data_IF_367208854158
#
_entry.id   IF_367208854158
#
_cell.length_a   1.000
_cell.length_b   1.000
_cell.length_c   1.000
_cell.angle_alpha   90.00
_cell.angle_beta   90.00
_cell.angle_gamma   90.00
#
_symmetry.space_group_name_H-M   'P 1'
#
loop_
_entity.id
_entity.type
_entity.pdbx_description
1 polymer ?
#
# COMPACT_ATOMS: atom_id res chain seq x y z
N UNK A 1 -8.01 -1.04 -23.71
CA UNK A 1 -8.16 -2.61 -24.47
C UNK A 1 -9.05 -2.41 -25.48
N UNK A 2 -10.24 -1.71 -25.65
CA UNK A 2 -11.63 -1.76 -26.04
C UNK A 2 -10.76 -1.29 -27.37
N UNK A 3 -9.80 -0.26 -27.80
CA UNK A 3 -9.55 0.37 -29.17
C UNK A 3 -8.60 -0.60 -29.59
N UNK A 4 -7.72 -1.18 -28.04
CA UNK A 4 -6.51 -2.34 -28.90
C UNK A 4 -7.36 -3.13 -29.97
N UNK A 5 -8.47 -3.77 -28.93
CA UNK A 5 -8.89 -5.03 -29.31
C UNK A 5 -9.66 -4.60 -30.87
N UNK A 6 -10.14 -3.46 -31.15
CA UNK A 6 -10.61 -3.08 -32.42
C UNK A 6 -9.91 -2.61 -33.41
N UNK A 7 -8.47 -2.51 -32.83
CA UNK A 7 -7.65 -1.94 -34.05
C UNK A 7 -6.89 -3.22 -34.24
N UNK A 8 -6.99 -4.20 -33.68
CA UNK A 8 -6.70 -5.49 -34.14
C UNK A 8 -7.58 -6.29 -34.96
N UNK A 9 -8.92 -5.54 -35.55
CA UNK A 9 -9.96 -6.27 -36.19
C UNK A 9 -10.60 -6.90 -35.48
N UNK A 10 -10.74 -7.10 -34.11
CA UNK A 10 -12.03 -7.89 -33.16
C UNK A 10 -12.91 -6.94 -32.61
N UNK A 11 -14.04 -7.99 -32.77
CA UNK A 11 -14.98 -7.08 -32.23
C UNK A 11 -15.09 -6.79 -30.40
N UNK A 12 -15.36 -5.52 -30.12
CA UNK A 12 -15.32 -4.80 -28.90
C UNK A 12 -15.62 -5.48 -27.77
N UNK A 13 -16.32 -6.50 -27.87
CA UNK A 13 -16.57 -7.54 -26.44
C UNK A 13 -15.71 -8.44 -26.03
N UNK A 14 -14.34 -8.74 -27.04
CA UNK A 14 -13.71 -9.35 -26.82
C UNK A 14 -12.54 -8.81 -25.46
N UNK A 15 -12.15 -7.44 -25.80
CA UNK A 15 -11.59 -6.96 -24.28
C UNK A 15 -12.16 -6.81 -23.17
N UNK A 16 -13.69 -7.73 -22.84
CA UNK A 16 -13.67 -7.69 -21.64
C UNK A 16 -13.64 -8.99 -21.90
N UNK A 17 -13.53 -10.16 -22.22
CA UNK A 17 -12.93 -11.35 -22.29
C UNK A 17 -11.61 -11.18 -21.64
N UNK A 18 -10.66 -10.70 -22.44
CA UNK A 18 -9.37 -10.96 -22.26
C UNK A 18 -9.16 -10.06 -20.85
N UNK A 19 -10.00 -8.78 -20.14
CA UNK A 19 -9.88 -8.27 -18.89
C UNK A 19 -10.39 -9.29 -17.71
N UNK A 20 -11.31 -10.34 -18.22
CA UNK A 20 -12.05 -11.31 -17.20
C UNK A 20 -10.50 -12.38 -17.19
N UNK A 21 -9.88 -12.70 -18.19
CA UNK A 21 -8.36 -13.50 -18.01
C UNK A 21 -7.54 -13.18 -17.70
N UNK A 22 -7.24 -11.76 -17.63
CA UNK A 22 -5.96 -10.82 -17.04
C UNK A 22 -6.23 -10.60 -15.15
N UNK A 23 -7.35 -10.35 -14.97
CA UNK A 23 -7.62 -9.59 -13.88
C UNK A 23 -8.22 -10.99 -12.81
N UNK A 24 -9.26 -11.85 -13.53
CA UNK A 24 -9.79 -12.95 -12.87
C UNK A 24 -8.92 -14.48 -12.55
N UNK A 25 -8.96 -14.48 -13.98
CA UNK A 25 -8.61 -15.86 -14.24
C UNK A 25 -6.44 -15.72 -14.26
N UNK A 26 -5.92 -14.35 -13.87
CA UNK A 26 -4.53 -14.32 -14.16
C UNK A 26 -3.71 -15.02 -15.16
N UNK A 27 -4.43 -15.08 -16.05
CA UNK A 27 -3.61 -15.64 -17.25
C UNK A 27 -2.21 -14.69 -17.52
N UNK A 28 -1.05 -15.58 -17.62
CA UNK A 28 0.19 -15.31 -17.80
C UNK A 28 0.95 -14.67 -19.38
N UNK A 29 -0.25 -15.37 -20.22
CA UNK A 29 -0.03 -15.59 -21.52
C UNK A 29 -0.90 -14.75 -22.07
N UNK A 30 -1.15 -14.61 -23.25
CA UNK A 30 -2.42 -14.01 -24.61
C UNK A 30 -2.97 -16.04 -24.90
N UNK A 31 -2.13 -16.78 -25.44
CA UNK A 31 -2.12 -18.05 -25.25
C UNK A 31 -2.88 -18.84 -24.28
N UNK A 32 -2.99 -18.29 -23.37
CA UNK A 32 -3.92 -18.93 -22.31
C UNK A 32 -5.02 -18.42 -21.93
N UNK A 33 -5.92 -17.35 -22.86
CA UNK A 33 -6.82 -17.07 -22.92
C UNK A 33 -8.02 -18.00 -24.07
N UNK A 34 -8.30 -18.96 -23.62
CA UNK A 34 -8.79 -20.16 -24.40
C UNK A 34 -9.99 -19.42 -25.05
N UNK A 35 -11.43 -18.49 -24.39
CA UNK A 35 -11.85 -17.66 -24.99
C UNK A 35 -11.91 -16.95 -26.32
N UNK A 36 -10.54 -16.99 -26.61
CA UNK A 36 -10.49 -16.40 -27.74
C UNK A 36 -9.88 -17.77 -29.06
N UNK A 37 -10.20 -17.44 -30.39
CA UNK A 37 -9.95 -18.63 -31.47
C UNK A 37 -8.33 -18.66 -31.31
N UNK A 38 -8.12 -19.56 -31.59
CA UNK A 38 -6.25 -19.27 -32.19
C UNK A 38 -5.59 -18.32 -32.72
N UNK A 39 -6.56 -17.93 -33.98
CA UNK A 39 -6.07 -16.99 -35.02
C UNK A 39 -6.38 -15.87 -34.05
N UNK A 40 -7.05 -15.27 -33.26
CA UNK A 40 -6.92 -14.35 -32.84
C UNK A 40 -5.65 -14.20 -31.39
N UNK A 41 -5.67 -15.16 -30.95
CA UNK A 41 -4.66 -15.60 -29.94
C UNK A 41 -3.06 -14.88 -30.45
N UNK A 42 -2.83 -15.63 -31.74
CA UNK A 42 -1.66 -15.48 -32.52
C UNK A 42 -1.60 -14.00 -33.05
N UNK A 43 -2.55 -13.64 -33.48
CA UNK A 43 -2.86 -12.19 -33.80
C UNK A 43 -2.55 -11.10 -32.48
N UNK A 44 -2.54 -11.34 -31.59
CA UNK A 44 -2.94 -10.96 -30.45
C UNK A 44 -1.44 -10.73 -29.75
N UNK A 45 -1.08 -11.71 -29.78
CA UNK A 45 0.62 -12.32 -29.20
C UNK A 45 1.80 -11.12 -30.38
N UNK A 46 1.29 -11.40 -31.68
CA UNK A 46 1.74 -10.12 -32.47
C UNK A 46 2.34 -9.02 -31.64
N UNK A 47 1.28 -8.78 -31.91
CA UNK A 47 0.82 -7.06 -31.20
C UNK A 47 0.71 -6.69 -29.56
N UNK A 48 0.96 -7.70 -28.93
CA UNK A 48 1.12 -7.42 -27.78
C UNK A 48 1.53 -8.55 -26.67
N UNK A 49 1.96 -8.38 -25.37
CA UNK A 49 2.17 -9.49 -24.34
C UNK A 49 1.16 -9.03 -23.46
N UNK A 50 0.78 -10.12 -22.28
CA UNK A 50 0.70 -9.68 -20.73
C UNK A 50 1.93 -9.65 -19.98
N UNK A 51 2.13 -8.45 -19.50
CA UNK A 51 3.55 -8.66 -18.23
C UNK A 51 3.66 -9.38 -17.41
N UNK A 52 4.38 -9.22 -16.86
CA UNK A 52 4.20 -10.55 -15.47
C UNK A 52 5.93 -9.72 -14.90
N UNK A 53 5.59 -9.83 -13.62
CA UNK A 53 6.91 -9.27 -12.87
C UNK A 53 7.09 -10.98 -12.36
N UNK A 54 8.52 -10.93 -12.57
CA UNK A 54 9.64 -12.09 -11.87
C UNK A 54 9.85 -12.14 -10.64
N UNK A 55 9.63 -13.23 -10.26
CA UNK A 55 9.98 -13.53 -9.03
C UNK A 55 11.66 -13.70 -8.89
N UNK A 56 12.21 -12.57 -7.96
CA UNK A 56 13.71 -12.55 -8.07
C UNK A 56 14.42 -13.65 -6.38
N UNK A 57 13.06 -13.34 -5.45
CA UNK A 57 13.35 -14.02 -4.35
C UNK A 57 11.99 -13.90 -3.05
N UNK A 58 12.05 -14.79 -2.65
CA UNK A 58 10.79 -14.95 -1.63
C UNK A 58 11.46 -15.36 -0.17
N UNK A 59 11.49 -14.60 1.19
CA UNK A 59 11.41 -14.57 2.37
C UNK A 59 9.87 -14.93 3.25
N UNK A 60 10.47 -16.03 4.07
CA UNK A 60 9.28 -15.90 4.81
C UNK A 60 9.57 -15.90 6.19
N UNK A 61 8.80 -15.27 7.09
CA UNK A 61 9.36 -14.86 8.42
C UNK A 61 8.51 -15.76 9.20
N UNK A 62 9.31 -15.91 10.85
CA UNK A 62 8.66 -16.71 12.23
C UNK A 62 6.92 -16.26 11.84
N UNK A 63 6.81 -15.29 12.02
CA UNK A 63 5.60 -14.59 11.90
C UNK A 63 4.40 -14.81 10.76
N UNK A 64 5.06 -15.99 10.09
CA UNK A 64 4.55 -16.69 8.62
C UNK A 64 3.90 -15.15 7.46
N UNK A 65 4.81 -14.17 8.10
CA UNK A 65 4.86 -13.02 6.59
C UNK A 65 5.48 -13.05 5.86
N UNK A 66 5.28 -12.99 4.68
CA UNK A 66 6.36 -13.48 3.44
C UNK A 66 6.67 -12.01 2.91
N UNK A 67 7.50 -11.90 2.20
CA UNK A 67 8.33 -11.18 1.53
C UNK A 67 9.06 -10.96 0.08
N UNK A 68 8.37 -10.97 -1.03
CA UNK A 68 8.19 -11.24 -2.20
C UNK A 68 9.68 -9.88 -3.20
N UNK A 69 10.59 -10.64 -3.39
CA UNK A 69 11.38 -9.84 -4.02
C UNK A 69 11.12 -9.55 -5.81
N UNK A 70 10.58 -8.86 -6.70
CA UNK A 70 10.00 -8.48 -7.82
C UNK A 70 10.63 -8.12 -9.05
N UNK A 71 11.46 -8.63 -9.84
CA UNK A 71 12.43 -7.66 -10.84
C UNK A 71 11.00 -7.03 -12.02
N UNK A 72 11.47 -6.15 -12.77
CA UNK A 72 10.89 -5.15 -13.63
C UNK A 72 11.67 -5.38 -14.91
N UNK A 73 10.76 -4.92 -15.50
CA UNK A 73 11.40 -4.87 -17.20
C UNK A 73 12.55 -4.50 -17.70
N UNK A 74 12.85 -3.49 -16.70
CA UNK A 74 14.13 -2.43 -16.70
C UNK A 74 15.27 -2.85 -16.08
N UNK A 75 15.14 -4.19 -15.68
CA UNK A 75 16.18 -4.63 -14.69
C UNK A 75 15.97 -4.01 -13.28
N UNK A 76 15.06 -2.73 -12.50
CA UNK A 76 14.64 -2.90 -11.52
C UNK A 76 13.88 -3.41 -10.61
N UNK A 77 14.07 -3.59 -9.29
CA UNK A 77 13.38 -4.32 -8.97
C UNK A 77 12.41 -3.66 -7.55
N UNK A 78 11.51 -4.01 -7.39
CA UNK A 78 10.32 -3.72 -5.75
C UNK A 78 9.89 -5.14 -4.82
N UNK A 79 9.74 -4.90 -3.51
CA UNK A 79 9.31 -5.25 -2.40
C UNK A 79 7.85 -5.01 -2.44
N UNK A 80 7.17 -6.88 -2.55
CA UNK A 80 5.84 -6.78 -1.67
C UNK A 80 6.07 -7.58 -0.83
N UNK A 81 4.61 -7.18 0.37
CA UNK A 81 5.03 -8.04 1.75
C UNK A 81 3.23 -8.67 1.73
N UNK A 82 3.57 -9.79 2.27
CA UNK A 82 1.95 -10.58 2.30
C UNK A 82 2.04 -11.05 3.87
N UNK A 83 1.02 -10.19 4.45
CA UNK A 83 0.61 -10.34 6.15
C UNK A 83 -0.50 -11.15 5.93
N UNK A 84 -0.16 -12.23 7.74
CA UNK A 84 -1.10 -12.91 8.14
C UNK A 84 -1.56 -12.13 9.26
N UNK A 85 -2.57 -12.04 9.90
CA UNK A 85 -3.33 -11.62 10.81
C UNK A 85 -4.89 -12.09 10.60
N UNK A 86 -5.23 -13.29 11.69
CA UNK A 86 -6.30 -13.75 11.88
C UNK A 86 -6.79 -14.20 10.75
N UNK A 87 -8.28 -13.82 10.60
CA UNK A 87 -8.96 -13.78 9.40
C UNK A 87 -8.57 -13.42 8.28
N UNK A 88 -7.54 -12.14 7.83
CA UNK A 88 -7.16 -11.43 6.99
C UNK A 88 -5.57 -11.73 6.60
N UNK A 89 -5.73 -11.53 5.31
CA UNK A 89 -4.47 -11.55 4.52
C UNK A 89 -4.35 -10.40 3.83
N UNK A 90 -3.19 -9.63 4.48
CA UNK A 90 -3.21 -8.32 3.73
C UNK A 90 -1.69 -8.84 2.67
N UNK A 91 -2.20 -7.76 1.53
CA UNK A 91 -0.46 -7.36 0.51
C UNK A 91 -0.39 -6.36 0.85
N UNK A 92 0.89 -5.77 1.05
CA UNK A 92 1.70 -4.73 0.80
C UNK A 92 2.16 -4.62 -0.23
N UNK A 93 1.77 -3.68 -1.12
CA UNK A 93 1.98 -3.01 -2.19
C UNK A 93 2.75 -1.74 -2.51
N UNK A 94 4.26 -1.85 -3.24
CA UNK A 94 4.80 -0.55 -3.95
C UNK A 94 4.24 0.12 -5.07
N UNK A 95 4.53 1.65 -4.80
CA UNK A 95 4.21 2.23 -5.97
C UNK A 95 5.30 2.79 -6.88
N UNK A 96 6.30 2.72 -6.02
CA UNK A 96 7.93 3.45 -7.04
C UNK A 96 9.17 2.43 -7.32
N UNK A 97 9.71 2.71 -7.54
CA UNK A 97 11.53 2.09 -7.58
C UNK A 97 11.89 2.99 -6.73
N UNK A 98 12.09 2.69 -5.43
CA UNK A 98 12.89 3.60 -4.63
C UNK A 98 11.97 4.44 -3.86
N UNK A 99 12.36 5.42 -3.31
CA UNK A 99 11.37 6.77 -2.53
C UNK A 99 12.29 8.19 -2.44
N UNK A 100 11.58 8.95 -3.32
CA UNK A 100 12.06 10.52 -3.11
C UNK A 100 12.07 11.65 -1.58
N UNK A 101 10.78 10.55 -0.59
CA UNK A 101 10.60 11.64 0.62
C UNK A 101 11.89 11.87 1.87
N UNK A 102 12.80 11.04 1.82
CA UNK A 102 14.37 10.53 2.46
C UNK A 102 13.77 11.01 3.86
N UNK A 103 12.59 10.32 4.41
CA UNK A 103 12.22 9.93 5.69
C UNK A 103 13.40 9.19 6.53
N UNK A 104 13.81 10.09 7.68
CA UNK A 104 14.82 9.29 8.30
C UNK A 104 14.93 8.11 8.83
N UNK A 105 13.45 7.47 9.47
CA UNK A 105 12.97 6.61 9.92
C UNK A 105 12.72 5.32 8.86
N UNK A 106 13.25 5.58 7.61
CA UNK A 106 12.61 4.64 6.30
C UNK A 106 13.73 4.26 5.54
N UNK A 107 14.22 2.70 5.75
CA UNK A 107 15.21 2.20 4.57
C UNK A 107 15.11 2.62 3.31
N UNK A 108 14.04 2.99 2.60
CA UNK A 108 13.37 2.86 0.91
C UNK A 108 13.52 4.60 0.88
N UNK A 109 13.67 5.63 1.98
CA UNK A 109 14.13 6.59 1.66
C UNK A 109 15.57 6.89 1.58
N UNK A 110 15.84 5.89 1.82
CA UNK A 110 17.88 6.25 1.87
C UNK A 110 18.18 5.65 1.04
N UNK A 111 17.33 4.75 -0.48
CA UNK A 111 17.67 4.37 -1.21
C UNK A 111 18.09 5.04 -2.34
N UNK A 112 17.20 6.43 -2.59
CA UNK A 112 16.63 6.97 -3.36
C UNK A 112 15.76 6.54 -4.44
N UNK A 113 15.40 7.86 -4.70
CA UNK A 113 14.05 7.43 -5.98
C UNK A 113 15.06 6.89 -7.34
N UNK A 114 14.27 5.99 -8.37
CA UNK A 114 14.51 6.00 -9.80
C UNK A 114 13.20 6.12 -10.37
N UNK A 115 11.88 5.65 -9.97
CA UNK A 115 11.20 5.99 -11.48
C UNK A 115 9.51 5.49 -10.61
N UNK A 116 8.75 6.53 -10.97
CA UNK A 116 7.02 5.51 -10.89
C UNK A 116 6.86 4.27 -11.42
N UNK A 117 6.29 3.50 -10.82
CA UNK A 117 5.62 2.12 -11.28
C UNK A 117 4.39 2.69 -12.35
N UNK A 118 3.76 1.76 -13.48
CA UNK A 118 3.10 1.68 -13.93
C UNK A 118 2.02 1.36 -13.12
N UNK A 119 1.04 1.67 -13.90
CA UNK A 119 0.04 0.98 -13.33
C UNK A 119 -0.64 -0.59 -13.25
N UNK A 120 -0.07 -1.26 -13.86
CA UNK A 120 -0.24 -2.59 -14.40
C UNK A 120 0.56 -3.00 -13.46
N UNK A 121 2.45 -2.52 -13.52
CA UNK A 121 3.15 -2.94 -12.63
C UNK A 121 3.01 -2.55 -10.84
N UNK A 122 2.16 -1.97 -10.97
CA UNK A 122 1.30 -1.98 -9.19
C UNK A 122 0.48 -2.79 -9.05
N UNK A 123 -0.45 -3.19 -10.07
CA UNK A 123 -1.56 -4.33 -10.20
C UNK A 123 -0.85 -5.37 -10.17
N UNK A 124 0.42 -5.91 -10.54
CA UNK A 124 0.76 -7.34 -11.14
C UNK A 124 1.20 -7.61 -10.05
N UNK A 125 1.90 -6.76 -8.88
CA UNK A 125 2.19 -7.35 -7.86
C UNK A 125 1.13 -7.84 -7.07
N UNK A 126 -0.12 -7.68 -7.35
CA UNK A 126 -1.21 -8.41 -6.54
C UNK A 126 -1.67 -9.98 -7.76
N UNK A 127 -1.25 -9.73 -8.53
CA UNK A 127 -1.85 -10.53 -9.19
C UNK A 127 -0.55 -12.05 -9.66
N UNK A 128 0.70 -11.36 -8.98
CA UNK A 128 2.04 -12.57 -8.98
C UNK A 128 1.91 -13.01 -7.66
N UNK A 129 1.55 -12.30 -6.42
CA UNK A 129 1.79 -13.05 -4.91
C UNK A 129 0.41 -14.20 -5.35
N UNK A 130 -0.84 -13.90 -6.17
CA UNK A 130 -2.17 -14.58 -6.07
C UNK A 130 -1.35 -15.60 -6.90
N UNK A 131 -0.40 -15.88 -7.98
CA UNK A 131 -0.66 -16.95 -8.76
C UNK A 131 0.41 -17.60 -8.10
N UNK A 132 1.35 -16.94 -7.69
CA UNK A 132 2.44 -18.04 -6.64
C UNK A 132 1.95 -18.93 -5.20
N UNK A 133 0.72 -18.28 -4.92
CA UNK A 133 0.35 -18.46 -3.90
C UNK A 133 -0.92 -19.71 -4.11
N UNK A 134 -1.18 -19.62 -5.71
CA UNK A 134 -2.24 -20.63 -6.06
C UNK A 134 -3.35 -20.15 -5.25
N UNK A 135 -3.99 -19.22 -5.18
CA UNK A 135 -5.04 -18.71 -4.84
C UNK A 135 -6.14 -18.25 -6.18
N UNK A 136 -7.50 -19.16 -6.25
CA UNK A 136 -8.11 -18.89 -7.27
C UNK A 136 -8.91 -17.79 -7.83
N UNK A 137 -9.49 -17.04 -6.55
CA UNK A 137 -9.99 -15.74 -6.53
C UNK A 137 -10.12 -14.27 -5.10
N UNK A 138 -10.29 -13.63 -5.24
CA UNK A 138 -10.23 -12.38 -4.25
C UNK A 138 -11.66 -13.14 -3.40
N UNK A 139 -12.44 -14.11 -3.71
CA UNK A 139 -13.74 -14.30 -2.87
C UNK A 139 -13.69 -14.65 -1.21
N UNK A 140 -13.58 -12.98 -0.54
CA UNK A 140 -14.63 -13.23 0.65
C UNK A 140 -15.32 -14.34 0.13
N UNK A 141 -15.73 -15.85 0.10
CA UNK A 141 -16.88 -16.87 0.77
C UNK A 141 -17.35 -16.27 1.78
N UNK A 142 -18.76 -15.62 1.51
CA UNK A 142 -19.54 -15.49 3.16
C UNK A 142 -19.42 -17.20 3.86
N UNK A 143 -19.00 -16.85 5.28
CA UNK A 143 -19.27 -18.14 5.50
C UNK A 143 -20.15 -19.29 5.05
N UNK A 144 -19.76 -20.36 4.24
CA UNK A 144 -20.34 -21.25 3.80
C UNK A 144 -20.61 -22.30 4.80
N UNK A 145 -21.86 -22.95 5.37
CA UNK A 145 -22.31 -23.27 6.37
C UNK A 145 -21.55 -24.22 7.06
N UNK A 146 -20.34 -24.60 6.28
CA UNK A 146 -19.58 -25.76 7.14
C UNK A 146 -18.03 -25.99 7.31
N UNK A 147 -17.92 -24.44 7.64
CA UNK A 147 -16.53 -24.27 9.03
C UNK A 147 -15.12 -24.95 8.37
N UNK A 148 -15.09 -25.23 6.88
CA UNK A 148 -13.80 -25.77 6.86
C UNK A 148 -13.14 -25.77 5.16
N UNK A 149 -12.74 -24.75 4.69
CA UNK A 149 -12.33 -24.40 3.44
C UNK A 149 -11.48 -23.12 3.40
N UNK A 150 -10.19 -23.46 3.84
CA UNK A 150 -9.04 -22.92 3.81
C UNK A 150 -8.60 -22.05 2.39
N UNK A 151 -9.57 -21.60 1.53
CA UNK A 151 -8.58 -21.09 0.51
C UNK A 151 -9.07 -19.54 0.54
N UNK A 152 -8.09 -18.77 1.66
CA UNK A 152 -7.73 -17.40 2.50
C UNK A 152 -7.05 -17.01 1.05
N UNK A 153 -7.96 -16.51 0.41
CA UNK A 153 -7.41 -15.03 -0.72
C UNK A 153 -6.66 -14.00 -0.20
N UNK A 154 -6.30 -13.25 -0.88
CA UNK A 154 -5.87 -11.75 0.02
C UNK A 154 -7.04 -11.20 0.13
N UNK A 155 -7.22 -10.83 1.27
CA UNK A 155 -8.60 -9.93 1.88
C UNK A 155 -8.27 -7.92 1.59
N UNK A 156 -7.06 -7.67 1.87
CA UNK A 156 -6.31 -6.22 2.17
C UNK A 156 -5.56 -6.13 1.31
N UNK A 157 -5.76 -4.92 0.99
CA UNK A 157 -4.50 -4.05 0.08
C UNK A 157 -3.80 -3.24 0.82
N UNK A 158 -2.98 -3.26 0.69
CA UNK A 158 -2.11 -1.40 1.27
C UNK A 158 -1.42 -1.18 0.59
N UNK A 159 -1.15 0.14 -0.03
CA UNK A 159 -0.12 0.90 -0.52
C UNK A 159 0.67 1.66 0.56
N UNK A 160 1.34 0.84 1.33
CA UNK A 160 2.51 1.58 2.29
C UNK A 160 3.80 0.17 1.68
N UNK A 161 4.12 0.14 0.99
CA UNK A 161 5.21 -0.30 0.37
C UNK A 161 6.74 0.56 -0.03
N UNK A 162 7.21 0.39 -1.32
CA UNK A 162 8.10 1.34 -1.35
C UNK A 162 7.31 2.31 -2.35
N UNK A 163 7.96 3.70 -1.76
CA UNK A 163 7.54 5.08 -2.52
C UNK A 163 6.31 5.76 -1.98
N UNK A 164 6.36 6.70 -2.55
CA UNK A 164 5.01 7.99 -1.83
C UNK A 164 3.76 7.70 -3.36
N UNK A 165 2.83 7.06 -2.87
CA UNK A 165 2.15 6.85 -4.28
C UNK A 165 1.34 8.26 -4.52
N UNK A 166 1.05 9.49 -3.64
CA UNK A 166 0.69 10.62 -4.53
C UNK A 166 1.74 11.61 -5.41
N UNK A 167 2.90 11.04 -5.52
CA UNK A 167 3.89 11.27 -6.45
C UNK A 167 3.90 10.69 -7.47
N UNK A 168 3.01 9.51 -7.47
CA UNK A 168 3.07 8.37 -8.64
C UNK A 168 1.48 8.47 -9.07
N UNK A 169 0.63 9.97 -9.02
CA UNK A 169 -0.68 9.85 -8.97
C UNK A 169 -1.62 9.34 -10.18
N UNK A 170 -1.42 9.96 -10.85
CA UNK A 170 -2.00 9.18 -12.05
C UNK A 170 -1.74 7.75 -12.08
N UNK A 171 -0.91 7.12 -12.40
CA UNK A 171 -0.78 5.70 -12.16
C UNK A 171 -1.53 5.25 -11.18
N UNK A 172 -1.36 5.41 -9.68
CA UNK A 172 -1.72 5.27 -8.62
C UNK A 172 -3.55 5.23 -8.79
N UNK A 173 -4.20 6.13 -9.31
CA UNK A 173 -5.16 6.17 -9.25
C UNK A 173 -6.15 5.38 -10.73
N UNK A 174 -5.43 5.09 -11.38
CA UNK A 174 -5.25 4.10 -13.07
C UNK A 174 -5.35 2.39 -12.20
N UNK A 175 -4.43 2.23 -11.24
CA UNK A 175 -4.14 0.97 -10.52
C UNK A 175 -5.33 0.48 -9.56
N UNK A 176 -5.91 1.96 -8.56
CA UNK A 176 -6.91 1.86 -7.76
C UNK A 176 -8.26 1.50 -8.40
N UNK A 177 -8.73 1.95 -9.96
CA UNK A 177 -9.49 1.20 -10.32
C UNK A 177 -9.65 0.40 -11.48
N UNK A 178 -8.30 -0.23 -11.66
CA UNK A 178 -7.90 -1.59 -12.01
C UNK A 178 -8.71 -2.53 -11.27
N UNK A 179 -8.49 -2.61 -9.69
CA UNK A 179 -8.14 -3.59 -8.90
C UNK A 179 -9.99 -3.36 -8.19
N UNK A 180 -10.76 -2.35 -8.12
CA UNK A 180 -11.97 -1.98 -7.75
C UNK A 180 -12.82 -3.06 -8.96
N UNK A 181 -12.53 -2.45 -10.04
CA UNK A 181 -13.13 -3.12 -11.21
C UNK A 181 -13.22 -4.12 -11.73
N UNK A 182 -11.70 -4.75 -11.74
CA UNK A 182 -11.61 -5.77 -12.38
C UNK A 182 -11.30 -7.03 -11.50
N UNK A 183 -10.39 -6.55 -10.44
CA UNK A 183 -10.40 -7.45 -9.56
C UNK A 183 -11.48 -7.51 -8.62
N UNK A 184 -12.47 -6.68 -8.20
CA UNK A 184 -13.66 -6.94 -7.70
C UNK A 184 -13.56 -6.84 -6.31
N UNK A 185 -12.00 -6.24 -5.63
CA UNK A 185 -11.54 -5.80 -4.57
C UNK A 185 -12.51 -4.48 -3.98
N UNK A 186 -13.07 -4.45 -2.86
CA UNK A 186 -13.94 -3.92 -2.53
C UNK A 186 -12.99 -2.72 -1.90
N UNK A 187 -13.22 -1.25 -2.18
CA UNK A 187 -12.19 0.11 -2.02
C UNK A 187 -12.35 0.05 -0.58
N UNK A 188 -13.14 -0.48 0.35
CA UNK A 188 -13.02 -0.73 2.28
C UNK A 188 -12.37 -1.74 2.76
N UNK A 189 -11.57 -2.55 1.73
CA UNK A 189 -10.26 -3.34 2.12
C UNK A 189 -8.63 -2.74 1.30
N UNK A 190 -9.04 -1.27 0.86
CA UNK A 190 -8.14 -0.81 0.14
C UNK A 190 -7.42 0.58 1.22
N UNK A 191 -6.39 0.40 1.66
CA UNK A 191 -5.52 1.66 2.03
C UNK A 191 -4.46 2.14 1.50
N UNK A 192 -4.84 3.59 1.24
CA UNK A 192 -3.35 4.38 0.58
C UNK A 192 -2.98 5.38 1.60
N UNK A 193 -1.73 5.01 1.71
CA UNK A 193 -0.84 5.73 2.54
C UNK A 193 -0.36 6.94 1.95
N UNK A 194 0.26 7.72 2.74
CA UNK A 194 0.80 9.06 1.90
C UNK A 194 1.42 9.91 3.01
N UNK A 195 2.83 10.12 2.97
CA UNK A 195 3.52 10.95 3.97
C UNK A 195 2.96 12.55 3.94
N UNK A 196 2.20 12.74 3.38
CA UNK A 196 1.40 14.14 3.18
C UNK A 196 1.40 15.28 2.17
N UNK A 197 1.32 14.95 0.80
CA UNK A 197 1.62 15.53 -0.83
C UNK A 197 -0.16 16.46 -0.57
N UNK A 198 0.32 17.14 0.07
CA UNK A 198 -1.28 17.91 0.42
C UNK A 198 -2.39 18.71 -0.11
N UNK A 199 -2.13 19.17 -1.99
CA UNK A 199 -2.60 19.77 -2.44
C UNK A 199 -3.41 18.04 -3.22
N UNK A 200 -2.73 16.60 -3.25
CA UNK A 200 -2.99 15.89 -4.38
C UNK A 200 -4.16 15.27 -3.39
N UNK A 201 -4.49 15.59 -1.94
CA UNK A 201 -5.39 14.53 -0.54
C UNK A 201 -6.89 14.89 -1.12
N UNK A 202 -7.16 16.21 -1.47
CA UNK A 202 -8.72 16.18 -2.12
C UNK A 202 -8.66 15.44 -3.63
N UNK A 203 -7.75 15.75 -4.27
CA UNK A 203 -7.72 15.23 -5.64
C UNK A 203 -8.00 14.17 -6.02
N UNK A 204 -7.48 13.24 -5.14
CA UNK A 204 -7.77 11.85 -4.48
C UNK A 204 -8.90 11.62 -4.42
N UNK A 205 -9.70 11.65 -4.02
CA UNK A 205 -10.91 11.91 -3.22
C UNK A 205 -12.40 12.31 -4.66
N UNK A 206 -11.52 13.22 -5.67
CA UNK A 206 -12.16 13.44 -7.20
C UNK A 206 -12.16 12.47 -7.95
N UNK A 207 -10.97 12.02 -7.77
CA UNK A 207 -10.33 11.01 -9.09
C UNK A 207 -10.64 9.75 -9.00
N UNK A 208 -10.24 9.18 -7.76
CA UNK A 208 -9.97 7.73 -7.43
C UNK A 208 -11.48 7.01 -6.63
N UNK A 209 -11.11 5.58 -6.70
CA UNK A 209 -12.06 5.04 -5.86
C UNK A 209 -11.92 5.60 -4.30
N UNK A 210 -12.90 5.79 -3.16
CA UNK A 210 -12.87 6.02 -2.39
C UNK A 210 -12.42 5.07 -1.35
N UNK A 211 -11.35 4.87 -1.35
CA UNK A 211 -10.46 4.10 -0.48
C UNK A 211 -10.03 4.41 1.28
N UNK A 212 -9.76 3.26 1.94
CA UNK A 212 -8.92 4.54 2.81
C UNK A 212 -7.93 4.89 2.80
N UNK A 213 -7.80 6.28 3.76
CA UNK A 213 -6.66 6.70 3.55
C UNK A 213 -6.14 6.70 5.07
N UNK A 214 -4.89 6.92 5.04
CA UNK A 214 -3.58 6.89 5.79
C UNK A 214 -2.49 7.90 5.45
N UNK A 215 -2.51 8.45 6.78
CA UNK A 215 -1.74 9.62 6.54
C UNK A 215 -0.30 9.62 7.37
N UNK A 216 0.99 9.40 6.84
CA UNK A 216 2.13 9.06 7.40
C UNK A 216 2.10 10.67 8.75
N UNK A 217 1.64 11.08 9.36
CA UNK A 217 1.67 12.11 10.54
C UNK A 217 3.47 11.98 11.00
N UNK A 218 3.68 11.47 11.85
CA UNK A 218 4.78 11.04 12.82
C UNK A 218 4.82 12.04 13.52
N UNK A 219 4.66 13.18 13.77
CA UNK A 219 4.89 14.36 14.65
C UNK A 219 3.70 14.73 14.92
N UNK A 220 4.17 15.69 16.17
CA UNK A 220 2.78 16.65 16.77
C UNK A 220 3.19 18.02 16.01
N UNK A 221 4.63 18.29 15.90
CA UNK A 221 5.24 19.90 16.00
C UNK A 221 5.85 19.71 14.02
N UNK A 222 6.18 20.96 13.94
CA UNK A 222 6.78 21.40 12.85
C UNK A 222 8.57 20.77 12.33
N UNK A 223 8.91 21.65 13.70
CA UNK A 223 10.33 21.55 13.88
C UNK A 223 10.75 19.59 13.93
N UNK A 224 9.71 18.90 14.82
CA UNK A 224 10.39 17.55 15.24
C UNK A 224 10.07 17.04 13.33
N UNK A 225 8.75 17.25 12.92
CA UNK A 225 8.41 16.81 11.15
C UNK A 225 9.89 17.26 10.23
N UNK A 226 10.03 18.19 10.12
CA UNK A 226 10.79 18.70 9.04
C UNK A 226 12.35 17.76 9.55
N UNK A 227 12.74 17.75 10.35
CA UNK A 227 13.85 16.86 10.94
C UNK A 227 13.49 15.20 10.41
N UNK A 228 12.58 14.58 10.52
CA UNK A 228 12.08 13.21 10.62
C UNK A 228 11.20 13.15 8.76
N UNK A 229 10.69 13.93 8.36
CA UNK A 229 9.89 14.22 6.91
C UNK A 229 9.84 15.46 6.23
N UNK A 230 11.06 15.62 5.95
CA UNK A 230 11.85 16.05 4.53
C UNK A 230 10.25 17.05 4.18
N UNK A 231 9.38 16.42 3.88
CA UNK A 231 8.50 16.59 2.86
C UNK A 231 7.64 17.95 3.44
N UNK A 232 7.69 17.80 5.10
CA UNK A 232 6.73 19.03 5.98
C UNK A 232 7.24 20.51 5.88
N UNK A 233 8.86 20.70 5.27
CA UNK A 233 9.05 22.16 4.70
C UNK A 233 8.36 22.60 3.54
N UNK A 234 8.05 21.75 2.23
CA UNK A 234 7.40 21.74 1.58
C UNK A 234 5.92 22.11 1.95
N UNK A 235 5.37 21.23 2.45
CA UNK A 235 3.49 20.81 2.96
C UNK A 235 3.60 20.72 4.72
N UNK A 236 4.03 21.83 5.62
CA UNK A 236 4.01 21.96 7.07
C UNK A 236 1.89 21.56 7.64
N UNK A 237 2.44 20.96 8.63
CA UNK A 237 1.34 20.22 9.17
C UNK A 237 0.03 21.30 9.35
N UNK A 238 0.21 22.51 9.17
CA UNK A 238 -1.55 23.12 8.83
C UNK A 238 -1.94 23.04 7.82
N UNK A 239 -1.20 23.26 6.64
CA UNK A 239 -1.65 22.92 5.42
C UNK A 239 -1.90 21.59 4.88
N UNK A 240 -0.94 20.56 5.67
CA UNK A 240 -1.93 18.81 5.37
C UNK A 240 -3.15 18.88 6.22
N UNK A 241 -3.00 19.19 7.19
CA UNK A 241 -4.03 19.14 8.25
C UNK A 241 -5.87 20.15 7.93
N UNK A 242 -5.05 20.95 6.99
CA UNK A 242 -6.12 21.75 6.02
C UNK A 242 -6.69 20.93 4.98
N UNK A 243 -6.10 20.49 4.56
CA UNK A 243 -6.18 19.49 3.20
C UNK A 243 -6.78 18.08 3.56
N UNK A 244 -6.66 17.42 4.87
CA UNK A 244 -7.34 16.61 5.36
C UNK A 244 -8.77 16.90 6.15
N UNK A 245 -8.75 18.22 6.19
CA UNK A 245 -10.18 19.09 6.78
C UNK A 245 -11.60 18.96 5.17
N UNK A 246 -10.57 19.30 4.05
CA UNK A 246 -11.81 19.08 2.83
C UNK A 246 -12.13 17.71 2.43
N UNK A 247 -11.86 16.57 2.83
CA UNK A 247 -12.26 15.10 2.34
C UNK A 247 -13.36 15.51 3.06
N UNK A 248 -14.97 15.04 1.92
CA UNK A 248 -16.00 14.97 2.24
C UNK A 248 -16.36 13.56 3.40
N UNK A 249 -16.37 13.58 4.41
CA UNK A 249 -16.86 12.33 5.43
C UNK A 249 -17.90 12.04 5.43
N UNK A 250 -18.47 10.53 5.38
CA UNK A 250 -19.24 10.24 5.69
C UNK A 250 -19.03 9.89 6.87
N UNK A 251 -20.57 9.90 7.88
CA UNK A 251 -20.35 9.29 9.09
C UNK A 251 -19.45 7.96 9.88
N UNK A 252 -19.29 6.96 8.67
CA UNK A 252 -18.38 6.05 9.05
C UNK A 252 -16.51 6.06 8.46
N UNK A 253 -16.58 6.99 7.77
CA UNK A 253 -15.05 7.30 7.42
C UNK A 253 -14.46 7.84 8.26
N UNK A 254 -13.09 7.87 8.50
CA UNK A 254 -12.28 8.63 8.97
C UNK A 254 -10.80 8.18 8.61
N UNK A 255 -9.86 9.28 8.93
CA UNK A 255 -8.69 9.12 8.59
C UNK A 255 -7.63 8.58 9.39
N UNK A 256 -7.00 7.22 8.97
CA UNK A 256 -6.05 7.17 10.00
C UNK A 256 -4.47 7.43 9.84
N UNK A 257 -4.51 8.33 10.83
CA UNK A 257 -3.06 8.53 10.93
C UNK A 257 -1.80 8.08 11.92
N UNK A 258 -0.87 7.72 10.78
CA UNK A 258 0.28 6.85 10.98
C UNK A 258 1.40 7.58 12.36
N UNK A 259 1.43 7.00 13.09
CA UNK A 259 2.27 7.75 14.06
C UNK A 259 3.91 6.92 14.18
N UNK A 260 4.75 6.90 13.56
CA UNK A 260 6.09 5.85 13.75
C UNK A 260 6.29 6.58 14.96
N UNK A 261 6.77 5.79 16.35
CA UNK A 261 7.67 6.32 17.54
C UNK A 261 9.01 5.90 17.54
N UNK A 262 9.66 7.27 17.75
CA UNK A 262 11.20 7.54 17.68
C UNK A 262 11.44 8.10 19.19
N UNK A 263 12.08 6.84 19.73
CA UNK A 263 12.79 7.12 21.25
C UNK A 263 13.57 8.37 21.53
N UNK A 264 12.97 9.26 22.24
CA UNK A 264 13.73 10.60 22.41
C UNK A 264 13.41 11.36 21.59
N UNK A 265 12.42 11.60 20.71
CA UNK A 265 12.37 12.22 19.59
C UNK A 265 11.11 12.44 19.49
N UNK A 266 10.06 11.64 19.21
CA UNK A 266 8.50 12.33 19.00
C UNK A 266 7.64 11.08 20.35
N UNK A 267 7.92 10.31 21.23
CA UNK A 267 7.48 9.94 21.96
C UNK A 267 6.91 10.82 23.32
N UNK A 268 7.23 12.03 23.92
CA UNK A 268 7.27 12.32 25.15
C UNK A 268 5.79 12.83 25.40
N UNK A 269 5.39 13.10 26.54
CA UNK A 269 3.78 13.06 26.91
C UNK A 269 3.11 14.27 26.35
N UNK A 270 3.89 15.46 26.18
CA UNK A 270 3.99 16.71 25.09
C UNK A 270 3.30 16.14 24.12
N UNK A 271 4.00 15.68 23.18
CA UNK A 271 3.67 15.22 22.11
C UNK A 271 2.57 14.65 21.74
N UNK A 272 1.91 13.27 22.48
CA UNK A 272 0.75 13.01 22.81
C UNK A 272 -0.48 13.90 22.76
N UNK A 273 0.03 15.17 23.65
CA UNK A 273 -1.01 16.23 24.02
C UNK A 273 -0.98 16.84 22.70
N UNK A 274 -0.10 17.52 22.43
CA UNK A 274 0.24 18.20 21.01
C UNK A 274 -0.61 17.47 19.74
N UNK A 275 -0.59 15.92 19.76
CA UNK A 275 -1.35 15.47 18.62
C UNK A 275 -3.09 15.61 18.91
N UNK A 276 -3.14 15.35 19.96
CA UNK A 276 -5.27 15.40 20.40
C UNK A 276 -5.18 16.80 20.33
N UNK A 277 -4.47 17.75 19.77
CA UNK A 277 -4.93 19.24 19.79
C UNK A 277 -4.93 19.43 18.43
N UNK A 278 -4.14 18.86 17.62
CA UNK A 278 -3.93 19.06 16.07
C UNK A 278 -4.79 18.46 15.28
N UNK A 279 -5.11 17.37 15.85
CA UNK A 279 -6.33 16.84 15.15
C UNK A 279 -7.82 16.83 15.75
N UNK A 280 -7.78 17.09 16.85
CA UNK A 280 -9.60 18.23 16.87
C UNK A 280 -9.97 18.12 15.70
N UNK A 281 -11.37 17.83 15.65
CA UNK A 281 -12.21 18.24 14.76
C UNK A 281 -11.78 17.04 13.11
N UNK A 282 -10.91 16.54 13.22
CA UNK A 282 -10.73 15.61 12.49
C UNK A 282 -11.37 14.33 12.68
N UNK A 283 -11.83 13.49 11.82
CA UNK A 283 -12.64 12.28 12.21
C UNK A 283 -11.46 11.60 11.92
N UNK A 284 -11.18 10.56 13.16
CA UNK A 284 -9.60 10.21 12.89
C UNK A 284 -9.21 9.15 13.90
N UNK A 285 -8.46 8.05 13.69
CA UNK A 285 -8.09 7.28 14.56
C UNK A 285 -6.21 7.64 14.21
N UNK A 286 -5.44 6.84 15.58
CA UNK A 286 -3.84 7.11 15.43
C UNK A 286 -3.49 5.64 15.08
N UNK A 287 -3.03 5.38 14.55
CA UNK A 287 -1.84 4.21 14.81
C UNK A 287 -0.33 4.30 15.33
N UNK A 288 -0.28 4.36 16.36
CA UNK A 288 0.60 3.99 16.76
C UNK A 288 2.05 3.17 16.90
N UNK A 289 2.77 3.01 15.68
CA UNK A 289 4.35 2.36 15.33
C UNK A 289 5.44 2.60 15.89
N UNK A 290 5.83 1.79 17.48
CA UNK A 290 6.69 1.57 17.27
C UNK A 290 7.90 1.40 16.34
N UNK A 291 9.11 2.27 16.32
CA UNK A 291 10.12 1.61 15.07
C UNK A 291 10.75 0.56 15.32
N UNK A 292 10.91 0.00 13.99
CA UNK A 292 11.28 -1.17 13.42
C UNK A 292 12.94 -0.64 13.10
N UNK A 293 13.88 -1.01 14.25
CA UNK A 293 15.43 -0.85 13.54
C UNK A 293 15.52 -1.97 12.48
N UNK A 294 16.56 -1.48 11.86
CA UNK A 294 17.74 -1.70 11.14
C UNK A 294 18.99 -1.51 11.21
N UNK A 295 19.53 -2.71 10.36
CA UNK A 295 21.59 -2.02 10.35
C UNK A 295 21.62 -0.81 9.87
N UNK A 296 22.29 -0.06 10.46
CA UNK A 296 22.63 1.54 9.96
C UNK A 296 22.22 2.41 10.56
N UNK A 297 20.82 2.30 11.41
CA UNK A 297 20.04 3.17 11.65
C UNK A 297 20.50 3.89 13.10
N UNK A 298 20.64 5.32 13.22
CA UNK A 298 20.36 5.69 14.59
C UNK A 298 19.15 5.98 15.51
N UNK A 299 18.86 5.87 14.66
CA UNK A 299 16.87 5.84 15.44
C UNK A 299 16.75 4.69 16.56
N UNK A 300 15.91 4.78 17.64
CA UNK A 300 15.87 3.53 18.54
C UNK A 300 14.42 3.68 18.54
N UNK A 301 14.13 2.48 18.90
CA UNK A 301 12.36 2.37 19.76
C UNK A 301 12.43 2.66 20.81
N UNK A 302 11.20 3.04 21.05
CA UNK A 302 10.66 3.57 22.80
C UNK A 302 10.51 2.19 23.17
N UNK A 303 11.24 2.42 24.72
CA UNK A 303 9.92 1.31 25.79
C UNK A 303 8.89 0.85 25.61
N UNK A 304 8.09 -0.20 25.59
CA UNK A 304 6.96 -0.75 25.45
C UNK A 304 6.22 0.60 26.77
N UNK A 305 6.54 0.86 28.08
CA UNK A 305 6.12 1.40 29.00
C UNK A 305 5.98 3.15 28.10
N UNK A 306 6.52 3.75 27.50
CA UNK A 306 6.65 4.93 26.86
C UNK A 306 5.09 4.95 25.79
N UNK A 307 5.13 3.69 25.10
CA UNK A 307 4.31 3.43 24.09
C UNK A 307 2.68 3.16 24.43
N UNK A 308 2.93 2.42 25.77
CA UNK A 308 1.57 2.38 26.42
C UNK A 308 0.90 3.94 27.26
N UNK A 309 1.86 4.55 27.80
CA UNK A 309 1.66 5.66 28.08
C UNK A 309 1.34 6.42 27.39
N UNK A 310 2.05 6.69 26.31
CA UNK A 310 1.61 7.79 24.74
C UNK A 310 0.05 7.20 24.08
N UNK A 311 -0.20 6.13 24.21
CA UNK A 311 -1.67 5.46 24.09
C UNK A 311 -2.77 6.16 24.81
N UNK A 312 -2.08 5.66 25.81
CA UNK A 312 -3.43 6.17 27.40
C UNK A 312 -3.81 7.88 27.42
N UNK A 313 -2.56 8.95 27.34
CA UNK A 313 -3.26 10.08 26.98
C UNK A 313 -4.06 10.03 25.39
N UNK A 314 -3.27 9.42 24.48
CA UNK A 314 -5.08 9.75 23.59
C UNK A 314 -6.20 9.01 23.72
N UNK A 315 -6.16 8.16 24.64
CA UNK A 315 -7.41 7.38 24.71
C UNK A 315 -8.41 8.29 25.79
N UNK A 316 -7.19 9.03 26.49
CA UNK A 316 -8.51 9.21 27.86
C UNK A 316 -8.66 10.82 27.32
N UNK A 317 -8.52 11.42 26.00
CA UNK A 317 -8.48 12.26 25.29
C UNK A 317 -9.56 11.76 24.32
N UNK A 318 -10.37 10.86 24.23
CA UNK A 318 -11.26 9.77 23.29
C UNK A 318 -10.94 9.80 22.34
N UNK A 319 -9.82 9.99 21.90
CA UNK A 319 -9.16 9.30 20.51
C UNK A 319 -8.80 7.75 20.30
N UNK A 320 -9.28 7.50 19.29
CA UNK A 320 -9.42 6.10 18.90
C UNK A 320 -7.41 6.13 18.36
N UNK A 321 -6.80 5.67 19.53
CA UNK A 321 -5.68 5.11 19.12
C UNK A 321 -5.19 3.84 19.95
N UNK A 322 -4.15 2.87 18.58
CA UNK A 322 -4.15 1.44 18.60
C UNK A 322 -2.73 1.47 18.43
N UNK A 323 -1.92 0.53 18.83
CA UNK A 323 -0.67 0.07 18.98
C UNK A 323 -0.49 -1.01 18.03
N UNK A 324 0.03 -0.43 16.88
CA UNK A 324 0.28 -1.57 15.91
C UNK A 324 1.52 -2.68 15.84
N UNK A 325 1.08 -4.02 16.26
CA UNK A 325 1.91 -4.96 16.47
C UNK A 325 3.14 -5.19 14.93
N UNK A 326 4.30 -4.38 14.85
CA UNK A 326 5.09 -5.22 13.51
C UNK A 326 5.34 -6.49 13.39
N UNK A 327 4.96 -7.03 11.56
CA UNK A 327 5.17 -8.22 11.50
C UNK A 327 6.42 -8.31 10.28
N UNK A 328 7.24 -9.23 10.53
CA UNK A 328 8.15 -9.69 9.42
C UNK A 328 9.90 -8.73 9.61
N UNK A 329 9.81 -8.70 11.04
CA UNK A 329 10.98 -7.91 11.37
C UNK A 329 11.92 -8.62 11.15
N UNK A 330 12.58 -9.46 10.95
CA UNK A 330 13.29 -11.07 10.88
C UNK A 330 13.94 -10.91 9.33
N UNK A 331 12.96 -10.51 8.85
CA UNK A 331 13.48 -10.59 7.02
C UNK A 331 12.89 -9.29 6.44
N UNK A 332 13.36 -8.15 7.19
CA UNK A 332 13.18 -6.81 7.14
C UNK A 332 11.98 -6.32 6.22
N UNK A 333 10.90 -7.14 6.45
CA UNK A 333 9.82 -6.87 5.91
C UNK A 333 8.34 -5.98 6.43
N UNK A 334 8.81 -5.30 7.80
CA UNK A 334 8.42 -4.17 8.55
C UNK A 334 8.13 -3.04 7.78
N UNK A 335 7.56 -2.35 8.35
CA UNK A 335 7.28 -0.75 7.57
C UNK A 335 8.58 0.00 8.12
N UNK A 336 8.55 0.47 6.66
CA UNK A 336 9.75 1.36 6.71
C UNK A 336 11.01 0.77 6.55
N UNK A 337 11.18 -0.74 6.24
CA UNK A 337 12.80 -1.69 5.68
C UNK A 337 12.58 -2.38 4.74
N UNK A 338 11.60 -1.82 3.90
CA UNK A 338 11.79 -2.59 2.60
C UNK A 338 13.28 -1.67 1.77
N UNK A 339 13.79 -2.64 0.61
CA UNK A 339 14.92 -2.01 0.66
C UNK A 339 15.37 -2.55 -0.94
N UNK A 340 14.81 -3.54 -1.67
CA UNK A 340 14.52 -3.90 -3.23
C UNK A 340 16.42 -3.81 -3.51
N UNK A 341 17.37 -4.47 -2.93
CA UNK A 341 18.11 -4.96 -3.68
C UNK A 341 18.47 -6.11 -4.14
N UNK A 342 18.59 -6.58 -4.91
CA UNK A 342 19.22 -7.92 -5.64
C UNK A 342 20.54 -7.28 -5.71
N UNK A 343 21.41 -8.50 -5.38
CA UNK A 343 22.79 -8.65 -5.41
C UNK A 343 22.81 -9.29 -6.76
#
# INVERSE_FOLDING_TARGET
>A
MKEFVKAQGLPAYRAKQMLHWIYEKKAASIDQITELSKEAREKLSDAAYISNLELLSRQTSKDSTEKFLFGLEDGESIESVLIPDKDRLTLCISSQVGCAMGCSFCLTGKIGFKRNLKAHEIVDQIIAVMRIKGHGSFILRSATENGRGMGQGITNIVFMGMGEPLLNFDEVVEALKRITEFMGISKRRITLSTSGIAPKIPELYKKAPHVNLAISLNAADNKTRDIIMPINKKYPLETLLASCRKIPFSPRTRITFEYVMLDGVNDKPSDAQNLVRILRGIPSKVNLIPFNPYEGSKLKRPSDEKVFAFQKILTNAGMNAFIRKSKGQDILAACGQLKAKYK
#
